data_IF_444872838565
#
_entry.id   IF_444872838565
#
_cell.length_a   1.000
_cell.length_b   1.000
_cell.length_c   1.000
_cell.angle_alpha   90.00
_cell.angle_beta   90.00
_cell.angle_gamma   90.00
#
_symmetry.space_group_name_H-M   'P 1'
#
loop_
_entity.id
_entity.type
_entity.pdbx_description
1 polymer ?
#
# COMPACT_ATOMS: atom_id res chain seq x y z
N UNK A 1 3.47 13.24 -19.92
CA UNK A 1 3.45 12.10 -18.89
C UNK A 1 3.12 12.70 -17.42
N UNK A 2 3.04 13.78 -16.90
CA UNK A 2 2.81 14.54 -15.73
C UNK A 2 1.71 13.46 -15.12
N UNK A 3 0.25 13.54 -15.86
CA UNK A 3 -0.62 13.13 -14.80
C UNK A 3 -0.47 11.82 -15.03
N UNK A 4 0.03 10.80 -15.76
CA UNK A 4 -0.05 9.34 -15.21
C UNK A 4 1.08 9.05 -14.14
N UNK A 5 2.08 9.83 -14.29
CA UNK A 5 2.97 8.91 -12.83
C UNK A 5 1.99 9.46 -11.88
N UNK A 6 1.02 10.66 -11.72
CA UNK A 6 0.87 10.87 -9.95
C UNK A 6 -0.60 10.21 -10.44
N UNK A 7 -1.11 9.40 -11.01
CA UNK A 7 -2.06 8.63 -11.26
C UNK A 7 -1.52 6.89 -10.52
N UNK A 8 -0.62 7.43 -11.28
CA UNK A 8 0.42 5.54 -10.39
C UNK A 8 0.73 5.76 -9.26
N UNK A 9 1.63 6.81 -8.70
CA UNK A 9 2.05 7.18 -7.18
C UNK A 9 0.53 7.27 -6.27
N UNK A 10 -0.68 8.03 -7.04
CA UNK A 10 -1.06 8.12 -6.24
C UNK A 10 -2.54 6.86 -5.75
N UNK A 11 -2.22 6.13 -6.59
CA UNK A 11 -3.14 4.76 -6.60
C UNK A 11 -2.67 3.74 -6.12
N UNK A 12 -0.98 4.21 -6.11
CA UNK A 12 -0.43 3.02 -5.23
C UNK A 12 -0.56 3.46 -4.19
N UNK A 13 -0.32 4.64 -3.49
CA UNK A 13 -0.46 5.06 -1.76
C UNK A 13 -1.56 4.64 -1.96
N UNK A 14 -2.64 4.61 -2.43
CA UNK A 14 -4.28 4.36 -1.71
C UNK A 14 -4.37 3.12 -1.38
N UNK A 15 -4.30 1.98 -2.79
CA UNK A 15 -4.31 0.76 -2.52
C UNK A 15 -2.72 -0.07 -1.13
N UNK A 16 -1.84 0.53 -1.16
CA UNK A 16 -1.00 0.27 0.61
C UNK A 16 -1.70 1.04 1.53
N UNK A 17 -2.80 2.27 1.56
CA UNK A 17 -2.78 2.35 2.65
C UNK A 17 -4.33 1.89 3.15
N UNK A 18 -5.34 1.76 2.18
CA UNK A 18 -6.03 0.52 2.02
C UNK A 18 -6.38 -0.70 2.99
N UNK A 19 -5.20 -1.02 1.89
CA UNK A 19 -4.92 -2.97 2.56
C UNK A 19 -3.97 -2.63 3.81
N UNK A 20 -2.96 -1.65 4.00
CA UNK A 20 -2.64 -1.45 5.68
C UNK A 20 -3.49 -1.21 6.75
N UNK A 21 -4.67 -0.47 6.71
CA UNK A 21 -5.95 0.00 7.05
C UNK A 21 -6.52 -1.08 7.48
N UNK A 22 -7.08 -2.10 5.98
CA UNK A 22 -7.70 -3.15 6.50
C UNK A 22 -7.13 -4.40 7.15
N UNK A 23 -5.81 -4.53 6.96
CA UNK A 23 -4.86 -5.22 8.45
C UNK A 23 -5.07 -4.97 9.62
N UNK A 24 -5.21 -4.02 9.84
CA UNK A 24 -5.01 -2.78 11.40
C UNK A 24 -6.67 -3.27 11.62
N UNK A 25 -7.49 -2.68 10.79
CA UNK A 25 -8.72 -3.04 11.28
C UNK A 25 -9.01 -4.59 11.46
N UNK A 26 -8.56 -5.25 11.27
CA UNK A 26 -9.10 -6.93 10.99
C UNK A 26 -7.93 -7.61 12.28
N UNK A 27 -7.18 -7.02 12.81
CA UNK A 27 -6.85 -7.30 13.93
C UNK A 27 -7.36 -6.71 15.34
N UNK A 28 -7.75 -5.62 14.72
CA UNK A 28 -8.31 -5.08 16.07
C UNK A 28 -10.18 -5.63 15.90
N UNK A 29 -10.41 -6.12 15.15
CA UNK A 29 -11.94 -6.54 15.55
C UNK A 29 -11.94 -8.15 15.82
N UNK A 30 -10.70 -8.94 15.39
CA UNK A 30 -10.24 -10.43 16.31
C UNK A 30 -9.82 -10.14 17.45
N UNK A 31 -9.65 -9.29 17.52
CA UNK A 31 -9.60 -9.03 19.33
C UNK A 31 -10.69 -8.58 20.16
N UNK A 32 -12.16 -8.40 19.64
CA UNK A 32 -13.05 -7.72 19.78
C UNK A 32 -13.71 -6.25 19.90
N UNK A 33 -12.73 -5.93 19.14
CA UNK A 33 -12.43 -4.56 19.37
C UNK A 33 -11.95 -3.73 20.02
N UNK A 34 -10.82 -3.88 20.58
CA UNK A 34 -9.44 -3.36 21.77
C UNK A 34 -9.09 -2.48 20.95
N UNK A 35 -9.04 -1.38 21.94
CA UNK A 35 -8.00 -0.12 21.59
C UNK A 35 -6.33 -0.69 21.58
N UNK A 36 -5.96 -1.93 22.40
CA UNK A 36 -4.61 -2.16 22.72
C UNK A 36 -4.52 -3.67 21.65
N UNK A 37 -4.42 -4.10 20.39
CA UNK A 37 -4.62 -4.84 20.00
C UNK A 37 -2.68 -5.18 19.25
N UNK A 38 -2.29 -6.19 19.46
CA UNK A 38 -1.15 -6.29 18.18
C UNK A 38 -1.51 -7.04 17.05
N UNK A 39 -1.16 -6.48 16.36
CA UNK A 39 -0.97 -7.17 15.09
C UNK A 39 -0.05 -8.34 14.81
N UNK A 40 -1.07 -9.10 14.42
CA UNK A 40 -0.53 -10.83 14.33
C UNK A 40 0.08 -11.14 13.02
N UNK A 41 1.63 -10.27 12.84
CA UNK A 41 1.68 -10.65 12.00
C UNK A 41 2.05 -12.57 11.86
N UNK A 42 2.11 -13.20 12.74
CA UNK A 42 2.58 -14.78 13.04
C UNK A 42 1.30 -15.45 12.07
N UNK A 43 0.03 -14.46 11.85
CA UNK A 43 -0.99 -15.05 11.40
C UNK A 43 -1.30 -15.53 9.37
N UNK A 44 -0.05 -16.50 9.05
CA UNK A 44 0.20 -16.34 7.60
C UNK A 44 -0.78 -16.46 6.27
N UNK A 45 -1.89 -17.21 6.95
CA UNK A 45 -3.43 -17.29 6.49
C UNK A 45 -3.82 -16.16 5.68
N UNK A 46 -4.20 -15.22 6.91
CA UNK A 46 -4.69 -14.03 6.80
C UNK A 46 -3.76 -12.83 6.56
N UNK A 47 -2.07 -12.84 6.68
CA UNK A 47 -1.32 -11.98 5.84
C UNK A 47 -1.27 -12.27 4.70
N UNK A 48 -1.49 -13.48 4.15
CA UNK A 48 -1.14 -14.41 2.84
C UNK A 48 -1.86 -12.87 1.85
N UNK A 49 -3.65 -12.91 2.19
CA UNK A 49 -4.52 -12.44 1.33
C UNK A 49 -4.12 -10.76 1.96
N UNK A 50 -3.14 -10.17 2.37
CA UNK A 50 -3.29 -8.63 2.70
C UNK A 50 -1.85 -8.48 1.87
N UNK A 51 -0.71 -9.36 1.81
CA UNK A 51 0.66 -9.20 1.50
C UNK A 51 0.52 -8.71 0.06
N UNK A 52 -0.07 -9.59 -0.39
CA UNK A 52 -0.32 -9.80 -2.48
C UNK A 52 -0.63 -7.84 -2.88
N UNK A 53 -1.66 -7.58 -2.22
CA UNK A 53 -2.42 -6.41 -2.80
C UNK A 53 -1.80 -5.00 -2.24
N UNK A 54 -0.64 -5.14 -0.75
CA UNK A 54 0.29 -4.01 -0.68
C UNK A 54 1.23 -3.73 -1.15
N UNK A 55 1.73 -5.01 -1.35
CA UNK A 55 2.90 -5.28 -2.25
C UNK A 55 2.79 -4.81 -4.00
N UNK A 56 1.66 -4.97 -4.40
CA UNK A 56 1.13 -4.60 -5.87
C UNK A 56 0.97 -2.83 -5.76
N UNK A 57 0.36 -2.17 -4.78
CA UNK A 57 0.22 -1.33 -4.20
C UNK A 57 1.77 -0.31 -4.27
N UNK A 58 2.48 -0.49 -3.33
CA UNK A 58 3.85 -0.23 -3.52
C UNK A 58 4.64 -0.43 -4.57
N UNK A 59 4.70 -1.25 -5.54
CA UNK A 59 5.13 -1.46 -6.72
C UNK A 59 4.58 -0.61 -7.57
N UNK A 60 3.11 -0.32 -8.28
CA UNK A 60 2.44 0.90 -8.29
C UNK A 60 2.89 2.61 -8.15
N UNK A 61 3.51 2.22 -6.71
CA UNK A 61 3.98 3.75 -6.12
C UNK A 61 5.76 4.43 -6.96
N UNK A 62 5.49 3.14 -6.75
CA UNK A 62 7.39 3.48 -7.02
C UNK A 62 7.73 3.55 -8.59
N UNK A 63 6.81 2.90 -9.27
CA UNK A 63 6.74 2.63 -10.93
C UNK A 63 6.16 4.24 -11.14
N UNK A 64 5.25 5.03 -10.57
CA UNK A 64 4.75 6.30 -10.52
C UNK A 64 5.62 7.37 -10.37
N UNK A 65 6.82 7.11 -9.38
CA UNK A 65 7.72 7.83 -8.35
C UNK A 65 8.75 7.75 -9.47
N UNK A 66 9.05 6.80 -10.32
CA UNK A 66 9.98 6.59 -11.32
C UNK A 66 9.73 7.50 -12.27
N UNK A 67 8.80 7.13 -13.09
CA UNK A 67 8.17 8.33 -14.28
C UNK A 67 8.69 9.33 -13.98
N UNK A 68 8.04 9.74 -12.34
CA UNK A 68 8.30 11.43 -12.04
C UNK A 68 9.54 11.92 -12.18
N UNK A 69 10.76 11.12 -12.04
CA UNK A 69 12.34 11.33 -11.76
C UNK A 69 12.61 11.14 -13.58
N UNK A 70 12.17 10.39 -14.23
CA UNK A 70 13.07 10.34 -15.38
C UNK A 70 12.27 11.27 -16.31
N UNK A 71 11.18 11.76 -16.10
CA UNK A 71 10.51 13.26 -16.99
C UNK A 71 10.46 14.37 -16.29
N UNK A 72 11.21 14.43 -15.22
CA UNK A 72 12.00 15.43 -14.73
C UNK A 72 13.43 15.73 -15.79
N UNK A 73 15.03 14.76 -15.81
CA UNK A 73 15.63 14.49 -16.12
C UNK A 73 15.72 14.65 -17.78
N UNK A 74 14.25 14.81 -18.42
CA UNK A 74 14.76 14.53 -19.68
C UNK A 74 14.40 16.13 -20.01
N UNK A 75 13.94 16.82 -18.67
CA UNK A 75 13.38 18.54 -19.28
C UNK A 75 14.87 19.03 -18.93
N UNK A 76 15.85 18.78 -18.38
CA UNK A 76 17.00 19.20 -18.41
C UNK A 76 17.77 19.10 -19.47
#
# INVERSE_FOLDING_TARGET
MRLASWLFAGLGALVCSVTFAGWVWLNAYACGGCKNFRLRWEDTEALSLFIPPFFLGCVLMVTGAVLWIGNRSQRR
#
